data_IF_461366895364
#
_entry.id   IF_461366895364
#
_cell.length_a   1.000
_cell.length_b   1.000
_cell.length_c   1.000
_cell.angle_alpha   90.00
_cell.angle_beta   90.00
_cell.angle_gamma   90.00
#
_symmetry.space_group_name_H-M   'P 1'
#
loop_
_entity.id
_entity.type
_entity.pdbx_description
1 polymer ?
#
# COMPACT_ATOMS: atom_id res chain seq x y z
N UNK A 1 -34.62 -9.61 24.50
CA UNK A 1 -34.89 -9.47 22.33
C UNK A 1 -35.50 -8.24 22.17
N UNK A 2 -34.57 -7.86 21.06
CA UNK A 2 -34.69 -7.19 20.03
C UNK A 2 -33.95 -7.39 19.17
N UNK A 3 -34.05 -7.82 18.42
CA UNK A 3 -33.96 -7.84 16.76
C UNK A 3 -33.85 -6.45 15.95
N UNK A 4 -32.78 -5.97 16.43
CA UNK A 4 -32.57 -4.85 15.09
C UNK A 4 -31.86 -5.31 13.84
N UNK A 5 -32.61 -5.47 12.92
CA UNK A 5 -32.10 -5.86 11.77
C UNK A 5 -31.23 -4.92 11.06
N UNK A 6 -29.86 -5.18 11.80
CA UNK A 6 -28.99 -4.20 10.33
C UNK A 6 -28.87 -4.85 9.42
N UNK A 7 -29.76 -3.74 8.59
CA UNK A 7 -29.55 -3.55 6.99
C UNK A 7 -28.60 -3.71 6.64
N UNK A 8 -27.97 -4.53 6.21
CA UNK A 8 -26.72 -4.89 5.16
C UNK A 8 -26.93 -3.36 4.18
N UNK A 9 -25.84 -2.38 4.49
CA UNK A 9 -25.86 -1.25 3.96
C UNK A 9 -24.65 -1.21 3.32
N UNK A 10 -24.33 -2.46 2.74
CA UNK A 10 -23.06 -2.89 1.56
C UNK A 10 -23.63 -1.97 0.06
N UNK A 11 -22.58 -1.51 -0.46
CA UNK A 11 -22.34 -0.41 -1.61
C UNK A 11 -23.00 -1.57 -2.61
N UNK A 12 -24.50 -0.97 -3.42
CA UNK A 12 -24.74 -1.71 -4.59
C UNK A 12 -23.98 -2.01 -5.74
N UNK A 13 -22.87 -2.79 -6.19
CA UNK A 13 -22.02 -2.72 -7.35
C UNK A 13 -22.07 -3.89 -8.29
N UNK A 14 -23.67 -3.96 -8.64
CA UNK A 14 -24.39 -5.03 -9.32
C UNK A 14 -24.32 -4.05 -10.80
N UNK A 15 -23.95 -2.72 -10.72
CA UNK A 15 -24.03 -1.99 -11.81
C UNK A 15 -22.70 -2.22 -12.87
N UNK A 16 -22.60 -1.18 -13.99
CA UNK A 16 -21.39 -1.05 -15.10
C UNK A 16 -20.50 -0.61 -13.82
N UNK A 17 -19.04 -0.69 -13.90
CA UNK A 17 -18.39 0.29 -13.06
C UNK A 17 -17.79 1.65 -13.45
N UNK A 18 -18.41 2.24 -12.55
CA UNK A 18 -18.15 4.04 -13.19
C UNK A 18 -16.53 4.25 -12.37
N UNK A 19 -16.24 4.66 -13.45
CA UNK A 19 -14.64 4.77 -13.79
C UNK A 19 -14.11 6.86 -13.10
N UNK A 20 -13.69 7.31 -12.66
CA UNK A 20 -13.26 8.43 -12.27
C UNK A 20 -11.84 8.87 -13.10
N UNK A 21 -11.32 9.43 -13.96
CA UNK A 21 -10.34 9.26 -14.13
C UNK A 21 -9.58 10.26 -13.78
N UNK A 22 -8.48 10.62 -13.66
CA UNK A 22 -7.38 11.75 -12.44
C UNK A 22 -6.59 11.95 -12.94
N UNK A 23 -6.29 12.90 -13.96
CA UNK A 23 -4.58 12.92 -14.60
C UNK A 23 -3.90 13.85 -13.63
N UNK A 24 -2.68 12.87 -12.73
CA UNK A 24 -2.20 13.47 -12.09
C UNK A 24 -0.73 14.88 -12.37
N UNK A 25 -1.45 16.16 -11.91
CA UNK A 25 -0.32 16.75 -11.81
C UNK A 25 0.18 17.38 -11.29
N UNK A 26 1.55 17.79 -10.73
CA UNK A 26 2.48 18.12 -9.89
C UNK A 26 1.76 18.96 -8.23
N UNK A 27 0.52 19.78 -9.03
CA UNK A 27 -0.37 20.59 -7.31
C UNK A 27 -1.02 19.48 -7.10
N UNK A 28 -1.03 18.12 -7.24
CA UNK A 28 -2.07 16.78 -6.41
C UNK A 28 -0.95 16.60 -5.92
N UNK A 29 0.29 16.29 -6.17
CA UNK A 29 1.45 15.52 -4.87
C UNK A 29 1.33 16.29 -3.79
N UNK A 30 1.56 15.76 -2.92
CA UNK A 30 1.88 16.20 -1.27
C UNK A 30 2.34 15.18 -1.06
N UNK A 31 3.20 15.97 0.28
CA UNK A 31 4.52 15.02 1.66
C UNK A 31 3.89 14.61 2.53
N UNK A 32 2.36 14.68 2.75
CA UNK A 32 1.61 14.55 4.48
C UNK A 32 0.14 13.87 4.09
N UNK A 33 0.00 13.27 5.07
CA UNK A 33 -1.58 12.88 5.35
C UNK A 33 -1.77 14.06 6.43
N UNK A 34 -3.13 14.11 5.91
CA UNK A 34 -3.90 15.22 6.67
C UNK A 34 -3.41 16.51 6.56
N UNK A 35 -4.39 17.92 6.69
CA UNK A 35 -3.95 19.29 6.35
C UNK A 35 -4.27 20.02 5.20
N UNK A 36 -4.98 18.92 4.06
CA UNK A 36 -4.72 19.59 3.13
C UNK A 36 -6.68 19.43 2.41
N UNK A 37 -7.05 20.60 1.50
CA UNK A 37 -8.21 20.12 0.50
C UNK A 37 -8.27 18.86 0.02
N UNK A 38 -9.09 18.26 -0.90
CA UNK A 38 -9.13 17.05 -1.41
C UNK A 38 -9.22 17.45 -2.78
N UNK A 39 -8.16 17.05 -3.97
CA UNK A 39 -8.03 16.96 -5.30
C UNK A 39 -9.04 16.53 -5.95
N UNK A 40 -9.78 15.65 -5.76
CA UNK A 40 -10.91 15.13 -6.22
C UNK A 40 -11.58 14.06 -5.47
N UNK A 41 -13.18 13.51 -5.77
CA UNK A 41 -13.90 13.14 -4.68
C UNK A 41 -13.87 11.72 -6.33
N UNK A 42 -14.26 10.39 -5.11
CA UNK A 42 -14.40 9.05 -5.75
C UNK A 42 -15.17 8.18 -4.54
N UNK A 43 -16.68 8.10 -5.14
CA UNK A 43 -17.74 7.60 -4.56
C UNK A 43 -17.26 6.22 -3.98
N UNK A 44 -18.05 5.48 -3.12
CA UNK A 44 -18.23 4.09 -2.68
C UNK A 44 -18.69 3.41 -4.27
N UNK A 45 -18.31 2.63 -4.36
CA UNK A 45 -18.46 1.40 -5.96
C UNK A 45 -17.72 2.24 -7.22
N UNK A 46 -17.10 3.30 -6.55
CA UNK A 46 -16.38 3.75 -8.63
C UNK A 46 -14.76 3.24 -8.29
N UNK A 47 -14.41 3.39 -9.32
CA UNK A 47 -12.79 3.02 -9.46
C UNK A 47 -12.18 4.01 -10.21
N UNK A 48 -11.21 4.66 -9.40
CA UNK A 48 -10.39 5.84 -9.87
C UNK A 48 -9.25 5.24 -10.39
N UNK A 49 -8.99 5.87 -12.08
CA UNK A 49 -7.92 5.53 -12.28
C UNK A 49 -7.00 7.16 -12.23
N UNK A 50 -5.73 6.73 -11.47
CA UNK A 50 -4.46 7.83 -11.58
C UNK A 50 -3.22 7.70 -11.76
N UNK A 51 -1.90 8.53 -11.78
CA UNK A 51 -0.73 7.92 -11.93
C UNK A 51 -0.28 8.34 -10.40
N UNK A 52 0.94 8.00 -10.25
CA UNK A 52 1.93 8.65 -9.39
C UNK A 52 3.20 8.87 -9.52
N UNK A 53 3.96 9.62 -8.53
CA UNK A 53 5.24 9.56 -8.76
C UNK A 53 6.31 8.78 -8.15
N UNK A 54 7.30 8.84 -8.24
CA UNK A 54 8.68 8.00 -7.65
C UNK A 54 9.14 8.64 -6.00
N UNK A 55 9.66 8.12 -5.59
CA UNK A 55 10.00 8.61 -3.98
C UNK A 55 11.14 9.84 -4.42
N UNK A 56 11.21 10.23 -5.66
CA UNK A 56 12.29 11.28 -5.81
C UNK A 56 11.34 12.54 -6.43
N UNK A 57 10.48 12.69 -6.74
CA UNK A 57 9.58 13.55 -7.52
C UNK A 57 10.15 13.56 -9.13
N UNK A 58 10.57 12.31 -9.28
CA UNK A 58 10.98 12.69 -10.31
C UNK A 58 12.41 13.10 -11.11
N UNK A 59 13.00 13.57 -9.77
CA UNK A 59 14.17 14.23 -10.07
C UNK A 59 15.47 13.75 -9.98
N UNK A 60 15.81 12.30 -9.56
CA UNK A 60 16.70 11.27 -9.67
C UNK A 60 16.41 10.81 -11.18
N UNK A 61 17.00 10.93 -12.34
CA UNK A 61 17.08 10.28 -13.50
C UNK A 61 18.05 9.70 -14.31
N UNK A 62 18.97 10.03 -13.84
CA UNK A 62 20.75 9.23 -14.53
C UNK A 62 21.00 8.70 -12.95
N UNK A 63 22.61 8.04 -12.75
CA UNK A 63 23.25 7.57 -11.91
C UNK A 63 24.55 8.73 -11.19
N UNK A 64 24.38 9.76 -11.63
CA UNK A 64 25.66 10.75 -11.56
C UNK A 64 24.37 11.85 -10.58
N UNK A 65 22.75 11.51 -10.76
CA UNK A 65 22.17 12.34 -10.01
C UNK A 65 21.80 11.97 -8.42
N UNK A 66 22.57 12.83 -7.69
CA UNK A 66 22.13 12.57 -6.11
C UNK A 66 21.54 12.79 -5.43
N UNK A 67 20.54 12.01 -5.11
CA UNK A 67 19.19 12.31 -4.03
C UNK A 67 19.18 13.76 -3.42
N UNK A 68 20.58 13.48 -2.57
CA UNK A 68 20.72 15.23 -1.82
C UNK A 68 20.91 16.16 -2.41
N UNK A 69 21.50 15.76 -3.51
CA UNK A 69 21.37 17.63 -4.56
C UNK A 69 20.25 17.69 -5.31
N UNK A 70 19.55 16.85 -5.62
CA UNK A 70 18.09 17.00 -6.74
C UNK A 70 16.99 17.38 -5.75
N UNK A 71 17.12 16.48 -4.93
CA UNK A 71 15.77 16.25 -4.56
C UNK A 71 15.60 17.49 -3.09
N UNK A 72 14.27 17.73 -3.64
CA UNK A 72 13.54 19.05 -2.24
C UNK A 72 13.01 18.56 -1.29
N UNK A 73 12.33 17.53 -1.72
CA UNK A 73 11.23 16.54 -0.78
C UNK A 73 11.10 15.20 -1.32
N UNK A 74 10.86 13.80 -0.14
CA UNK A 74 11.09 12.46 -0.31
C UNK A 74 9.29 12.28 -0.61
N UNK A 75 8.50 10.94 -1.58
CA UNK A 75 8.35 10.53 -0.93
C UNK A 75 6.80 11.22 -1.24
N UNK A 76 6.53 11.91 -2.17
CA UNK A 76 4.84 12.45 -2.20
C UNK A 76 4.03 11.56 -3.01
N UNK A 77 2.82 11.92 -2.79
CA UNK A 77 1.79 10.98 -2.64
C UNK A 77 0.68 11.79 -3.86
N UNK A 78 0.12 10.82 -4.31
CA UNK A 78 -1.28 11.67 -5.18
C UNK A 78 -2.30 11.64 -4.01
N UNK A 79 -3.00 12.91 -4.16
CA UNK A 79 -3.89 13.24 -3.27
C UNK A 79 -4.37 14.33 -2.52
N UNK A 80 -5.08 14.51 -1.50
CA UNK A 80 -6.02 13.81 -0.94
C UNK A 80 -7.23 13.47 -2.26
N UNK A 81 -7.74 12.43 -2.13
CA UNK A 81 -9.28 12.19 -2.62
C UNK A 81 -9.98 11.64 -1.57
N UNK A 82 -11.47 12.63 -1.85
CA UNK A 82 -12.60 12.49 -0.78
C UNK A 82 -13.61 11.49 -1.09
N UNK A 83 -13.32 10.40 0.02
CA UNK A 83 -14.52 9.28 -0.02
C UNK A 83 -16.03 10.10 0.47
N UNK A 84 -17.32 10.29 -0.37
CA UNK A 84 -18.42 11.16 -0.14
C UNK A 84 -18.82 9.98 1.33
N UNK A 85 -19.58 10.40 2.21
CA UNK A 85 -20.22 9.48 3.07
C UNK A 85 -19.35 8.50 3.25
N UNK A 86 -18.09 8.22 4.12
CA UNK A 86 -17.21 8.21 5.24
C UNK A 86 -17.23 8.55 6.25
N UNK A 87 -17.35 8.21 7.36
CA UNK A 87 -17.09 8.81 8.92
C UNK A 87 -16.15 7.98 9.45
N UNK A 88 -15.75 8.81 10.38
CA UNK A 88 -14.95 8.18 11.75
C UNK A 88 -15.48 7.15 12.39
N UNK A 89 -14.82 5.55 12.68
CA UNK A 89 -15.89 4.44 12.63
C UNK A 89 -15.88 3.75 11.52
N UNK A 90 -15.93 3.76 10.09
CA UNK A 90 -15.98 3.14 9.19
C UNK A 90 -14.74 2.33 8.77
N UNK A 91 -14.71 1.47 7.73
CA UNK A 91 -13.27 1.34 7.18
C UNK A 91 -13.52 1.71 5.72
N UNK A 92 -12.18 2.08 5.22
CA UNK A 92 -12.23 2.76 4.08
C UNK A 92 -11.64 0.72 3.11
N UNK A 93 -12.07 0.55 2.09
CA UNK A 93 -11.38 -0.61 1.21
C UNK A 93 -11.57 -0.25 -0.16
N UNK A 94 -9.86 -0.28 -0.67
CA UNK A 94 -8.93 -0.12 -1.72
C UNK A 94 -8.70 -1.55 -2.33
N UNK A 95 -9.14 -1.52 -3.07
CA UNK A 95 -9.24 -2.81 -4.25
C UNK A 95 -8.19 -2.24 -5.55
N UNK A 96 -6.71 -3.08 -5.86
CA UNK A 96 -6.05 -2.53 -6.45
C UNK A 96 -6.42 -3.66 -7.80
N UNK A 97 -6.95 -2.88 -8.58
CA UNK A 97 -7.26 -3.56 -10.19
C UNK A 97 -6.01 -3.96 -10.74
N UNK A 98 -5.51 -2.39 -10.99
CA UNK A 98 -3.67 -2.60 -11.67
C UNK A 98 -3.02 -1.62 -10.95
N UNK A 99 -1.62 -2.09 -10.85
CA UNK A 99 -0.78 -0.86 -10.55
C UNK A 99 0.45 -1.67 -11.63
N UNK A 100 1.26 -0.71 -12.34
CA UNK A 100 1.93 -0.69 -13.41
C UNK A 100 2.50 0.30 -13.50
N UNK A 101 4.07 -0.14 -13.91
CA UNK A 101 4.90 1.03 -14.16
C UNK A 101 4.57 2.13 -15.27
N UNK A 102 4.82 3.31 -15.36
CA UNK A 102 4.50 4.39 -16.20
C UNK A 102 5.94 4.74 -17.27
N UNK A 103 6.76 4.12 -16.43
CA UNK A 103 8.22 4.05 -17.45
C UNK A 103 8.83 2.87 -17.61
N UNK A 104 10.08 2.59 -18.36
CA UNK A 104 10.91 1.60 -18.89
C UNK A 104 12.40 1.57 -18.00
N UNK A 105 12.19 2.33 -16.42
CA UNK A 105 13.44 2.56 -15.71
C UNK A 105 12.76 2.85 -14.43
N UNK A 106 13.52 2.37 -13.40
CA UNK A 106 13.47 2.43 -11.87
C UNK A 106 14.89 2.76 -11.60
N UNK A 107 15.19 3.87 -10.83
CA UNK A 107 15.68 4.08 -9.27
C UNK A 107 16.11 3.84 -8.22
N UNK A 108 16.76 3.52 -7.33
CA UNK A 108 17.30 3.23 -6.73
C UNK A 108 18.19 3.85 -5.64
N UNK A 109 18.95 3.98 -4.29
CA UNK A 109 20.08 4.51 -3.94
C UNK A 109 20.32 3.82 -2.41
N UNK A 110 21.73 4.21 -1.73
CA UNK A 110 21.83 4.42 -0.41
C UNK A 110 22.12 5.75 -0.02
N UNK A 111 21.51 5.78 1.02
CA UNK A 111 21.56 7.29 1.73
C UNK A 111 22.72 7.60 3.27
N UNK A 112 23.46 8.15 3.45
CA UNK A 112 23.88 8.44 4.54
C UNK A 112 22.55 8.47 5.82
N UNK A 113 23.19 7.54 6.74
CA UNK A 113 21.73 7.35 8.04
C UNK A 113 20.65 6.76 8.18
N UNK A 114 20.51 6.43 6.54
CA UNK A 114 18.95 5.69 5.96
C UNK A 114 19.15 4.34 6.02
N UNK A 115 18.26 3.46 6.13
CA UNK A 115 18.58 1.95 5.71
C UNK A 115 18.64 1.03 6.99
N UNK A 116 18.55 -0.23 6.88
CA UNK A 116 18.31 -1.05 8.12
C UNK A 116 19.84 -1.14 8.82
N UNK A 117 21.03 -1.45 7.75
CA UNK A 117 22.45 -1.56 8.22
C UNK A 117 23.18 -0.44 8.55
N UNK A 118 22.60 0.99 8.66
CA UNK A 118 22.76 1.94 8.91
C UNK A 118 22.87 2.46 10.44
N UNK A 119 23.70 3.57 10.86
CA UNK A 119 23.25 4.62 11.98
C UNK A 119 21.99 4.77 12.08
N UNK A 120 21.15 4.52 13.08
CA UNK A 120 20.12 5.21 14.03
C UNK A 120 20.04 6.17 14.36
N UNK A 121 19.10 7.03 14.72
CA UNK A 121 19.12 8.04 15.93
C UNK A 121 19.52 8.11 16.94
N UNK A 122 19.03 6.78 17.24
CA UNK A 122 19.31 6.06 18.88
C UNK A 122 20.56 5.44 18.75
N UNK A 123 21.27 4.99 18.20
CA UNK A 123 22.39 4.00 17.69
C UNK A 123 24.18 4.54 16.76
N UNK A 124 24.97 5.20 17.39
CA UNK A 124 25.80 5.51 16.52
C UNK A 124 26.32 4.64 15.87
N UNK A 125 27.17 4.49 14.80
CA UNK A 125 27.92 3.57 14.39
C UNK A 125 29.60 4.12 14.49
N UNK A 126 30.46 3.10 14.94
CA UNK A 126 31.88 3.61 15.05
C UNK A 126 32.65 3.78 13.59
N UNK A 127 32.02 3.75 12.77
CA UNK A 127 32.83 4.08 11.49
C UNK A 127 32.01 5.09 10.48
N UNK A 128 32.33 5.39 9.57
CA UNK A 128 31.35 6.62 8.72
C UNK A 128 30.27 5.96 7.87
N UNK A 129 29.24 6.37 7.90
CA UNK A 129 28.05 6.45 7.21
C UNK A 129 28.56 5.95 5.98
N UNK A 130 27.37 4.60 5.42
CA UNK A 130 26.94 4.47 3.69
C UNK A 130 27.63 5.57 3.03
N UNK A 131 28.29 5.76 2.07
CA UNK A 131 28.51 6.68 0.90
C UNK A 131 26.68 6.31 0.51
N UNK A 132 26.02 7.81 -0.51
CA UNK A 132 25.34 7.61 -1.35
C UNK A 132 25.71 7.54 -2.78
N UNK A 133 24.98 6.34 -3.46
CA UNK A 133 25.32 5.92 -4.50
C UNK A 133 23.88 5.54 -5.38
N UNK A 134 23.82 5.90 -6.58
CA UNK A 134 22.19 5.60 -7.01
C UNK A 134 22.47 4.66 -7.91
N UNK A 135 21.65 3.90 -8.34
CA UNK A 135 21.31 2.73 -9.39
C UNK A 135 20.65 2.84 -10.17
N UNK A 136 20.24 2.77 -11.41
CA UNK A 136 19.26 2.74 -12.49
C UNK A 136 18.74 1.10 -12.84
N UNK A 137 17.63 0.87 -13.05
CA UNK A 137 17.38 -0.32 -13.10
C UNK A 137 16.64 -0.37 -14.90
N UNK A 138 16.90 -1.43 -15.91
CA UNK A 138 16.07 -1.06 -16.79
C UNK A 138 14.55 -2.19 -16.36
N UNK A 139 13.09 -1.40 -17.30
CA UNK A 139 12.25 -2.29 -16.75
C UNK A 139 11.20 -2.90 -17.80
N UNK A 140 11.59 -4.27 -17.94
CA UNK A 140 10.81 -4.86 -19.30
C UNK A 140 9.42 -5.03 -18.96
N UNK A 141 8.56 -4.67 -18.92
CA UNK A 141 6.81 -4.89 -18.69
C UNK A 141 6.66 -5.99 -19.19
N UNK A 142 7.04 -6.13 -20.66
CA UNK A 142 7.18 -7.41 -21.67
C UNK A 142 7.23 -8.67 -21.40
N UNK A 143 8.53 -8.89 -20.94
CA UNK A 143 9.44 -9.93 -20.37
C UNK A 143 8.97 -10.02 -18.54
N UNK A 144 8.37 -9.00 -17.98
CA UNK A 144 8.01 -8.96 -16.40
C UNK A 144 9.26 -9.09 -16.21
N UNK A 145 10.28 -8.64 -16.10
CA UNK A 145 11.62 -8.44 -15.13
C UNK A 145 12.22 -6.82 -15.44
N UNK A 146 12.87 -6.59 -14.13
CA UNK A 146 13.78 -5.32 -13.71
C UNK A 146 15.02 -6.20 -13.54
N UNK A 147 15.70 -5.26 -14.38
CA UNK A 147 17.39 -5.98 -14.41
C UNK A 147 18.29 -4.93 -13.37
N UNK A 148 18.92 -5.31 -12.65
CA UNK A 148 19.77 -4.58 -11.61
C UNK A 148 21.29 -5.08 -12.25
N UNK A 149 21.77 -3.80 -12.39
CA UNK A 149 23.25 -3.72 -12.84
C UNK A 149 24.43 -3.27 -11.69
N UNK A 150 25.25 -4.29 -11.20
CA UNK A 150 26.30 -3.78 -10.24
C UNK A 150 27.06 -2.16 -10.59
N UNK A 151 27.62 -1.44 -9.82
CA UNK A 151 27.75 -0.05 -10.14
C UNK A 151 29.34 -0.67 -10.12
N UNK A 152 30.05 -1.51 -9.43
CA UNK A 152 31.40 -1.58 -9.44
C UNK A 152 31.93 -3.06 -9.74
N UNK A 153 31.36 -3.25 -10.66
CA UNK A 153 31.47 -4.84 -11.24
C UNK A 153 30.41 -4.83 -12.45
N UNK A 154 31.02 -6.15 -13.21
CA UNK A 154 30.01 -6.44 -14.70
C UNK A 154 28.75 -7.22 -14.35
N UNK A 155 28.39 -7.50 -12.61
CA UNK A 155 27.54 -8.52 -12.78
C UNK A 155 25.68 -8.20 -12.62
N UNK A 156 25.42 -8.63 -13.43
CA UNK A 156 23.73 -7.98 -14.19
C UNK A 156 22.90 -9.51 -13.68
N UNK A 157 21.83 -8.85 -13.12
CA UNK A 157 20.88 -10.26 -12.73
C UNK A 157 19.41 -9.62 -12.98
N UNK A 158 18.25 -10.50 -13.61
CA UNK A 158 17.04 -9.95 -14.26
C UNK A 158 16.40 -10.59 -12.51
N UNK A 159 15.49 -9.50 -12.46
CA UNK A 159 14.99 -9.92 -11.34
C UNK A 159 13.48 -10.11 -11.85
N UNK A 160 12.35 -10.95 -11.26
CA UNK A 160 10.96 -10.68 -11.50
C UNK A 160 10.34 -8.89 -11.26
N UNK A 161 9.47 -8.50 -12.51
CA UNK A 161 9.06 -7.26 -11.99
C UNK A 161 7.73 -7.70 -11.26
N UNK A 162 7.58 -7.09 -10.05
CA UNK A 162 6.39 -7.07 -9.11
C UNK A 162 5.75 -5.35 -8.50
N UNK A 163 4.97 -5.08 -8.94
CA UNK A 163 4.93 -3.73 -9.17
C UNK A 163 3.87 -3.65 -7.76
N UNK A 164 4.19 -2.74 -7.15
CA UNK A 164 3.47 -2.04 -5.66
C UNK A 164 3.45 -1.01 -5.32
N UNK A 165 2.18 -0.17 -4.36
CA UNK A 165 2.79 0.68 -4.06
C UNK A 165 3.21 0.74 -2.09
N UNK A 166 4.30 1.35 -2.05
CA UNK A 166 4.81 1.21 -0.64
C UNK A 166 3.94 2.52 -0.22
N UNK A 167 3.87 3.77 -0.54
CA UNK A 167 3.09 4.53 0.34
C UNK A 167 1.56 4.81 -0.09
N UNK A 168 0.62 4.42 0.93
CA UNK A 168 -1.33 4.26 1.18
C UNK A 168 -1.64 4.64 2.28
N UNK A 169 -2.63 5.44 2.33
CA UNK A 169 -3.22 6.16 3.76
C UNK A 169 -4.08 7.08 3.83
N UNK A 170 -4.70 6.97 5.02
CA UNK A 170 -6.08 8.40 5.38
C UNK A 170 -5.40 9.67 5.75
N UNK A 171 -6.30 10.33 5.81
CA UNK A 171 -6.29 11.58 7.10
C UNK A 171 -5.76 10.94 8.28
N UNK A 172 -4.98 11.41 9.16
CA UNK A 172 -4.89 10.53 10.69
C UNK A 172 -6.19 11.46 11.62
N UNK A 173 -6.43 10.80 12.54
CA UNK A 173 -6.85 11.42 13.40
C UNK A 173 -6.60 12.67 14.76
N UNK A 174 -8.15 13.17 14.74
CA UNK A 174 -7.05 14.46 15.77
C UNK A 174 -6.63 15.36 15.13
N UNK A 175 -6.75 16.25 14.04
CA UNK A 175 -6.97 16.44 12.89
C UNK A 175 -4.86 16.82 13.01
N UNK A 176 -3.94 15.50 12.86
CA UNK A 176 -2.78 15.50 13.16
C UNK A 176 -2.65 15.35 11.21
N UNK A 177 -1.14 16.21 11.16
CA UNK A 177 -0.88 15.81 9.84
C UNK A 177 0.49 14.94 10.50
N UNK A 178 0.87 14.06 9.20
CA UNK A 178 2.36 13.25 9.53
C UNK A 178 2.57 12.98 7.86
N UNK A 179 4.10 13.31 7.57
CA UNK A 179 5.00 13.13 6.73
C UNK A 179 4.18 11.66 6.15
N UNK A 180 4.42 11.72 4.84
CA UNK A 180 4.00 10.28 3.84
C UNK A 180 4.79 9.29 4.26
N UNK A 181 6.31 9.75 4.62
CA UNK A 181 7.34 8.58 5.07
C UNK A 181 6.94 7.92 6.03
N UNK A 182 6.00 8.59 7.06
CA UNK A 182 5.66 8.09 8.55
C UNK A 182 4.54 6.83 8.07
N UNK A 183 5.05 5.54 8.37
CA UNK A 183 3.87 4.21 8.70
C UNK A 183 3.53 4.67 9.90
N UNK A 184 1.36 4.33 9.93
CA UNK A 184 0.84 4.65 11.34
C UNK A 184 -0.52 3.72 11.20
N UNK A 185 -1.42 4.23 12.18
CA UNK A 185 -2.28 3.54 11.80
C UNK A 185 -3.44 3.81 10.66
N UNK A 186 -3.02 4.82 10.53
CA UNK A 186 -4.04 6.00 9.08
C UNK A 186 -2.93 4.85 7.67
N UNK A 187 -2.06 4.39 7.78
CA UNK A 187 -1.33 4.05 6.35
C UNK A 187 0.17 4.62 6.64
N UNK A 188 0.11 5.54 5.55
CA UNK A 188 1.32 5.82 5.07
C UNK A 188 2.67 4.98 4.32
N UNK A 189 3.76 4.95 4.67
CA UNK A 189 4.58 3.88 4.38
C UNK A 189 4.70 2.90 4.38
N UNK A 190 3.77 2.32 3.70
CA UNK A 190 4.00 0.52 4.77
C UNK A 190 5.02 -0.28 3.99
N UNK A 191 5.44 -0.08 3.14
CA UNK A 191 6.37 -1.10 1.99
C UNK A 191 5.94 -2.33 2.00
N UNK A 192 5.56 -2.91 2.39
CA UNK A 192 4.60 -4.28 2.42
C UNK A 192 4.50 -4.66 0.93
N UNK A 193 5.28 -5.60 0.41
CA UNK A 193 4.86 -6.10 -0.75
C UNK A 193 3.65 -6.90 -1.32
N UNK A 194 3.06 -7.01 -0.40
CA UNK A 194 1.56 -7.29 -0.40
C UNK A 194 0.34 -6.39 -0.72
N UNK A 195 0.95 -5.09 -0.88
CA UNK A 195 0.30 -3.93 -1.49
C UNK A 195 0.54 -3.90 -3.10
N UNK A 196 -0.14 -5.18 -3.79
CA UNK A 196 0.35 -5.30 -5.34
C UNK A 196 -1.39 -5.30 -5.74
N UNK A 197 -1.62 -5.34 -7.46
CA UNK A 197 -2.63 -5.77 -7.73
C UNK A 197 -3.55 -6.80 -7.39
N UNK A 198 -4.81 -6.63 -7.68
CA UNK A 198 -5.11 -8.03 -7.12
C UNK A 198 -5.54 -8.23 -5.63
N UNK A 199 -5.19 -7.04 -4.57
CA UNK A 199 -5.07 -6.93 -3.14
C UNK A 199 -6.42 -5.70 -3.03
N UNK A 200 -6.76 -6.37 -1.48
CA UNK A 200 -7.17 -4.98 -0.74
C UNK A 200 -6.99 -4.38 0.46
N UNK A 201 -6.75 -3.45 0.22
CA UNK A 201 -6.17 -2.53 1.47
C UNK A 201 -7.48 -2.23 2.10
N UNK A 202 -7.56 -1.98 3.35
CA UNK A 202 -8.46 -1.77 4.30
C UNK A 202 -7.69 -0.34 5.70
N UNK A 203 -8.01 0.45 5.51
CA UNK A 203 -7.42 1.38 6.53
C UNK A 203 -8.62 1.86 7.30
N UNK A 204 -8.66 2.76 8.30
CA UNK A 204 -9.33 3.04 9.47
C UNK A 204 -10.06 4.16 8.98
N UNK A 205 -11.07 4.45 8.58
CA UNK A 205 -11.59 6.03 8.48
C UNK A 205 -11.37 7.24 9.99
N UNK A 206 -10.78 8.09 9.75
CA UNK A 206 -10.42 9.47 11.23
C UNK A 206 -11.44 10.34 10.82
N UNK A 207 -11.56 10.77 9.58
CA UNK A 207 -12.39 12.31 9.37
C UNK A 207 -13.20 12.21 8.19
N UNK A 208 -14.20 12.67 8.57
CA UNK A 208 -15.06 12.54 7.05
C UNK A 208 -14.57 12.60 5.67
N UNK A 209 -15.08 11.85 4.73
CA UNK A 209 -14.67 11.62 3.67
C UNK A 209 -13.36 10.70 3.64
N UNK A 210 -12.69 10.40 4.65
CA UNK A 210 -10.94 9.43 4.92
C UNK A 210 -10.30 9.96 4.12
N UNK A 211 -10.08 11.17 3.66
CA UNK A 211 -8.93 11.97 2.70
C UNK A 211 -7.95 10.55 2.31
N UNK A 212 -8.14 10.00 1.17
CA UNK A 212 -7.46 8.83 0.94
C UNK A 212 -5.77 9.44 0.08
N UNK A 213 -4.82 8.74 0.34
CA UNK A 213 -3.70 9.09 -0.70
C UNK A 213 -2.65 8.47 -1.21
N UNK A 214 -2.15 8.01 -2.28
CA UNK A 214 -1.21 6.78 -2.59
C UNK A 214 -0.23 7.56 -3.44
N UNK A 215 0.79 6.76 -3.41
CA UNK A 215 2.14 7.39 -3.94
C UNK A 215 3.08 5.80 -3.83
N UNK A 216 4.59 6.53 -3.62
CA UNK A 216 6.08 5.74 -3.79
C UNK A 216 5.73 3.93 -4.37
N UNK A 217 5.79 4.21 -5.96
CA UNK A 217 5.22 3.38 -7.40
C UNK A 217 6.67 2.19 -6.31
N UNK A 218 6.99 1.21 -6.50
CA UNK A 218 7.99 0.10 -6.45
C UNK A 218 7.89 -0.98 -7.66
N UNK A 219 8.85 -0.82 -9.02
CA UNK A 219 8.49 -1.53 -9.63
C UNK A 219 8.93 -3.18 -8.90
N UNK A 220 9.83 -3.10 -7.80
CA UNK A 220 9.96 -4.36 -7.41
C UNK A 220 10.71 -3.79 -5.90
N UNK A 221 10.57 -4.31 -5.03
CA UNK A 221 11.03 -4.74 -3.54
C UNK A 221 11.64 -5.73 -2.75
N UNK A 222 12.34 -6.28 -2.19
CA UNK A 222 12.41 -7.28 -1.12
C UNK A 222 11.83 -6.71 0.39
N UNK A 223 10.96 -7.75 0.98
CA UNK A 223 10.89 -8.03 2.62
C UNK A 223 11.93 -7.04 3.04
N UNK A 224 11.34 -6.02 4.09
CA UNK A 224 12.30 -5.00 4.74
C UNK A 224 12.94 -3.90 4.32
N UNK A 225 12.86 -4.12 2.80
CA UNK A 225 13.37 -3.01 2.15
C UNK A 225 15.17 -2.34 2.80
N UNK A 226 15.65 -2.97 2.60
CA UNK A 226 16.86 -3.34 3.72
C UNK A 226 18.09 -2.15 3.52
N UNK A 227 17.72 -1.68 2.02
CA UNK A 227 18.62 -0.76 1.90
C UNK A 227 17.96 0.92 2.07
N UNK A 228 16.91 0.83 2.16
CA UNK A 228 15.59 1.79 3.09
C UNK A 228 14.94 2.63 1.55
N UNK A 229 15.70 1.88 0.22
CA UNK A 229 14.61 2.40 -1.12
C UNK A 229 14.43 1.19 -2.14
N UNK A 230 13.58 0.98 -2.40
CA UNK A 230 13.22 0.29 -3.87
C UNK A 230 13.70 0.30 -4.85
N UNK A 231 12.66 -1.01 -5.94
CA UNK A 231 12.85 0.04 -7.60
C UNK A 231 12.27 1.09 -7.63
N UNK A 232 12.01 2.54 -7.08
CA UNK A 232 11.50 3.34 -7.35
C UNK A 232 10.92 3.91 -9.29
N UNK A 233 9.91 4.07 -9.54
CA UNK A 233 9.28 4.56 -10.93
C UNK A 233 8.02 5.05 -10.03
N UNK A 234 7.07 5.67 -10.68
CA UNK A 234 6.00 6.25 -11.29
C UNK A 234 5.36 5.33 -11.74
N UNK A 235 4.20 5.28 -10.98
CA UNK A 235 3.18 4.23 -11.40
C UNK A 235 1.47 4.90 -11.96
N UNK A 236 0.90 4.04 -12.82
CA UNK A 236 -0.31 3.94 -13.30
C UNK A 236 -1.13 3.32 -12.18
N UNK A 237 -2.06 3.64 -11.57
CA UNK A 237 -2.61 2.70 -10.70
C UNK A 237 -4.40 3.04 -11.47
N UNK A 238 -4.97 2.06 -10.72
CA UNK A 238 -6.46 1.41 -10.58
C UNK A 238 -6.98 0.82 -9.69
N UNK A 239 -7.94 1.79 -8.67
CA UNK A 239 -8.52 0.92 -7.55
C UNK A 239 -9.90 1.13 -7.64
N UNK A 240 -10.21 0.81 -7.25
CA UNK A 240 -11.88 0.58 -6.95
C UNK A 240 -11.65 0.64 -5.46
N UNK A 241 -12.88 1.47 -4.98
CA UNK A 241 -12.93 1.90 -3.50
C UNK A 241 -14.32 1.53 -2.88
N UNK A 242 -14.68 1.19 -1.70
CA UNK A 242 -15.63 1.06 -0.98
C UNK A 242 -15.08 1.50 0.57
N UNK A 243 -16.63 1.32 1.01
CA UNK A 243 -16.71 2.25 2.45
C UNK A 243 -17.77 1.33 3.07
N UNK A 244 -16.98 0.44 4.21
CA UNK A 244 -17.71 -0.50 5.09
C UNK A 244 -18.06 0.05 6.33
N UNK A 245 -19.39 0.20 5.95
CA UNK A 245 -20.03 1.35 7.39
C UNK A 245 -20.10 0.72 8.99
N UNK A 246 -19.73 1.18 9.62
CA UNK A 246 -19.78 0.70 11.28
C UNK A 246 -19.05 0.12 11.74
N UNK A 247 -17.95 -0.84 10.82
CA UNK A 247 -16.97 -1.73 11.58
C UNK A 247 -15.00 -1.26 11.24
N UNK A 248 -14.91 -0.56 12.55
CA UNK A 248 -13.72 0.11 12.66
C UNK A 248 -12.57 -1.32 12.20
N UNK A 249 -11.41 -0.37 11.67
CA UNK A 249 -10.57 -1.48 11.36
C UNK A 249 -9.33 -0.65 12.40
N UNK A 250 -8.57 -1.30 13.60
CA UNK A 250 -7.72 -0.89 14.06
C UNK A 250 -6.32 -0.29 13.69
N UNK A 251 -5.47 -0.91 12.62
CA UNK A 251 -4.79 -0.39 11.62
C UNK A 251 -5.06 -1.42 10.28
N UNK A 252 -4.28 -0.69 9.34
CA UNK A 252 -4.12 -1.31 7.79
C UNK A 252 -4.05 -2.62 7.96
N UNK A 253 -5.31 -3.59 6.72
CA UNK A 253 -4.74 -5.26 6.94
C UNK A 253 -5.18 -5.26 5.45
N UNK A 254 -4.60 -6.57 4.63
CA UNK A 254 -4.85 -6.72 3.47
C UNK A 254 -5.00 -8.01 3.06
N UNK A 255 -6.18 -7.80 2.48
CA UNK A 255 -6.92 -9.66 2.05
C UNK A 255 -6.65 -9.91 0.30
N UNK A 256 -6.22 -11.00 0.43
CA UNK A 256 -5.76 -11.57 -1.07
C UNK A 256 -6.64 -12.49 -1.38
N UNK A 257 -6.35 -13.25 -2.03
CA UNK A 257 -7.23 -14.33 -2.79
C UNK A 257 -7.44 -15.40 -1.99
N UNK A 258 -5.59 -15.47 -1.01
CA UNK A 258 -5.57 -16.61 -0.28
C UNK A 258 -4.69 -16.43 0.84
N UNK A 259 -4.87 -14.83 1.60
CA UNK A 259 -4.44 -14.69 3.00
C UNK A 259 -4.90 -13.48 3.44
N UNK A 260 -5.28 -13.32 4.57
CA UNK A 260 -5.85 -12.63 5.46
C UNK A 260 -4.47 -11.91 5.90
N UNK A 261 -4.13 -10.23 6.16
CA UNK A 261 -2.57 -9.95 6.82
C UNK A 261 -2.92 -8.88 7.30
N UNK A 262 -2.53 -8.59 8.70
CA UNK A 262 -1.99 -7.52 9.51
C UNK A 262 -1.16 -6.50 9.51
N UNK A 263 -1.25 -5.50 9.31
CA UNK A 263 0.16 -4.48 9.21
C UNK A 263 0.18 -3.26 10.81
N UNK A 264 1.22 -3.89 10.79
CA UNK A 264 1.78 -3.07 12.35
C UNK A 264 2.87 -2.48 12.03
N UNK A 265 2.58 -0.90 12.49
CA UNK A 265 4.31 0.00 12.16
C UNK A 265 4.67 0.85 14.02
N UNK A 266 5.62 0.56 14.33
CA UNK A 266 6.01 0.83 15.32
C UNK A 266 7.88 1.12 15.04
N UNK A 267 8.55 1.71 16.18
CA UNK A 267 9.82 1.26 16.96
C UNK A 267 10.12 1.13 18.30
N UNK A 268 10.51 -0.20 18.46
CA UNK A 268 10.85 -1.21 17.89
C UNK A 268 10.75 -2.04 17.07
N UNK A 269 11.22 -2.80 15.90
CA UNK A 269 10.93 -3.80 15.19
C UNK A 269 9.70 -4.86 15.92
N UNK A 270 10.20 -5.19 17.32
CA UNK A 270 9.26 -6.18 18.33
C UNK A 270 8.05 -5.72 18.63
N UNK A 271 8.22 -4.29 18.18
CA UNK A 271 6.44 -3.69 19.01
C UNK A 271 5.85 -3.54 17.44
N UNK A 272 6.31 -3.13 16.68
CA UNK A 272 5.56 -3.43 14.91
C UNK A 272 4.91 -4.78 14.97
N UNK A 273 5.73 -6.00 15.35
CA UNK A 273 5.47 -7.55 15.09
C UNK A 273 4.34 -7.98 16.02
N UNK A 274 4.16 -6.96 17.68
CA UNK A 274 3.44 -7.62 18.30
C UNK A 274 2.34 -7.14 17.86
N UNK A 275 2.06 -5.56 17.35
CA UNK A 275 0.64 -4.97 16.61
C UNK A 275 0.36 -5.68 15.89
N UNK A 276 0.84 -6.18 14.81
CA UNK A 276 0.21 -6.70 13.76
C UNK A 276 -0.24 -8.40 14.45
N UNK A 277 0.62 -8.95 15.05
CA UNK A 277 -0.11 -10.19 15.50
C UNK A 277 -1.01 -10.66 16.27
N UNK A 278 -1.43 -8.96 17.20
CA UNK A 278 -2.15 -9.04 17.92
C UNK A 278 -3.72 -9.08 16.94
N UNK A 279 -3.41 -7.57 16.28
CA UNK A 279 -4.86 -7.49 15.40
C UNK A 279 -5.09 -8.62 14.50
N UNK A 280 -4.38 -9.52 14.21
CA UNK A 280 -4.30 -10.65 13.41
C UNK A 280 -5.30 -12.14 13.79
N UNK A 281 -4.87 -12.09 15.23
CA UNK A 281 -5.48 -12.46 16.03
C UNK A 281 -6.48 -12.69 16.59
N UNK A 282 -6.79 -11.15 17.44
CA UNK A 282 -8.56 -10.76 16.63
C UNK A 282 -9.47 -10.83 16.16
N UNK A 283 -8.83 -10.66 14.25
CA UNK A 283 -9.52 -10.69 13.53
C UNK A 283 -9.59 -12.06 13.21
N UNK A 284 -8.59 -12.91 13.43
CA UNK A 284 -8.79 -14.57 13.10
C UNK A 284 -10.46 -15.18 14.29
N UNK A 285 -10.15 -14.79 15.56
CA UNK A 285 -10.98 -15.03 16.42
C UNK A 285 -12.80 -14.54 16.33
N UNK A 286 -12.32 -13.01 15.81
CA UNK A 286 -13.72 -12.48 15.58
C UNK A 286 -14.30 -13.38 13.36
N UNK A 287 -13.57 -13.99 12.54
CA UNK A 287 -13.93 -14.42 11.47
C UNK A 287 -14.25 -15.96 11.77
N UNK A 288 -13.38 -16.53 12.97
CA UNK A 288 -13.84 -18.02 13.09
C UNK A 288 -14.85 -18.06 14.30
N UNK A 289 -14.83 -17.47 15.27
CA UNK A 289 -15.74 -18.04 16.53
C UNK A 289 -15.02 -18.09 17.59
N UNK A 290 -13.52 -18.63 17.44
CA UNK A 290 -12.49 -19.04 18.57
C UNK A 290 -13.14 -17.88 19.70
N UNK A 291 -12.39 -18.61 20.57
CA UNK A 291 -11.75 -17.82 21.66
C UNK A 291 -10.70 -17.11 21.43
N UNK A 292 -10.18 -16.08 22.10
CA UNK A 292 -8.52 -15.31 21.94
C UNK A 292 -7.30 -16.13 22.38
N UNK A 293 -7.55 -17.29 23.24
CA UNK A 293 -6.19 -18.15 23.28
C UNK A 293 -6.25 -19.26 21.82
N UNK A 294 -7.43 -19.60 21.66
CA UNK A 294 -7.25 -20.60 20.48
C UNK A 294 -7.20 -20.22 19.44
N UNK A 295 -7.73 -18.70 19.06
CA UNK A 295 -6.96 -17.84 17.93
C UNK A 295 -5.85 -17.86 17.92
N UNK A 296 -5.23 -17.40 19.52
CA UNK A 296 -3.49 -16.97 19.44
C UNK A 296 -2.81 -18.35 19.32
N UNK A 297 -2.85 -19.41 19.97
CA UNK A 297 -2.40 -20.64 19.32
C UNK A 297 -2.57 -21.19 17.30
N UNK A 298 -3.83 -21.13 16.96
CA UNK A 298 -4.11 -21.27 15.80
C UNK A 298 -3.29 -20.30 14.97
N UNK A 299 -2.77 -18.90 15.21
CA UNK A 299 -1.77 -18.28 14.34
C UNK A 299 -0.87 -18.39 14.73
N UNK A 300 -0.30 -19.17 15.79
CA UNK A 300 0.95 -19.71 16.45
C UNK A 300 1.77 -20.53 15.34
N UNK A 301 0.83 -21.38 15.08
CA UNK A 301 1.06 -22.44 14.44
C UNK A 301 0.63 -22.37 12.38
N UNK A 302 -0.23 -21.78 12.23
CA UNK A 302 -0.22 -21.49 10.84
C UNK A 302 -0.02 -19.93 10.32
N UNK A 303 0.48 -18.92 10.84
CA UNK A 303 0.50 -17.85 10.95
C UNK A 303 2.23 -17.71 9.64
N UNK A 304 2.49 -16.49 9.28
CA UNK A 304 3.49 -15.98 8.78
C UNK A 304 3.80 -14.58 9.26
N UNK A 305 5.11 -14.00 9.12
CA UNK A 305 5.48 -12.98 9.39
C UNK A 305 6.55 -12.43 9.08
N UNK A 306 6.73 -11.38 8.08
CA UNK A 306 7.60 -10.46 7.35
C UNK A 306 7.64 -9.27 7.72
N UNK A 307 9.06 -8.49 7.71
CA UNK A 307 9.05 -7.10 7.33
C UNK A 307 8.51 -6.49 6.46
N UNK A 308 8.03 -5.13 6.13
CA UNK A 308 7.42 -4.52 5.25
C UNK A 308 9.28 -3.79 4.69
N UNK A 309 9.30 -2.77 6.14
CA UNK A 309 10.43 -1.71 5.85
C UNK A 309 11.00 -2.38 7.06
N UNK A 310 12.32 -1.72 7.55
CA UNK A 310 13.12 -1.63 8.58
C UNK A 310 13.90 -0.50 8.97
N UNK A 311 13.75 0.27 7.69
CA UNK A 311 14.27 2.25 7.15
C UNK A 311 14.01 3.19 7.84
N UNK A 312 12.38 2.86 7.80
CA UNK A 312 11.33 4.25 8.05
C UNK A 312 11.41 4.71 9.59
N UNK A 313 10.77 5.91 9.81
CA UNK A 313 10.36 6.26 11.36
C UNK A 313 9.60 5.47 11.85
N UNK A 314 8.94 4.44 11.44
CA UNK A 314 8.43 3.31 11.83
C UNK A 314 8.65 2.57 11.66
N UNK A 315 9.38 1.14 11.71
CA UNK A 315 8.81 -0.30 11.01
C UNK A 315 8.17 -0.39 11.08
N UNK A 316 7.43 -1.40 9.65
CA UNK A 316 6.42 -2.15 9.33
C UNK A 316 6.40 -3.33 9.52
N UNK A 317 5.84 -4.54 10.08
CA UNK A 317 5.61 -5.65 9.89
C UNK A 317 4.81 -5.85 9.74
N UNK A 318 4.08 -7.26 8.94
CA UNK A 318 3.20 -7.96 8.55
C UNK A 318 3.08 -9.07 9.38
N UNK A 319 1.93 -9.17 9.51
CA UNK A 319 1.43 -11.08 9.88
C UNK A 319 0.53 -11.55 9.19
N UNK A 320 0.79 -12.77 8.41
CA UNK A 320 -0.44 -13.16 7.43
C UNK A 320 -0.92 -14.66 7.97
N UNK A 321 -1.86 -15.05 7.61
CA UNK A 321 -2.63 -16.23 7.80
C UNK A 321 -3.05 -16.80 6.75
N UNK A 322 -3.41 -18.33 6.17
CA UNK A 322 -3.91 -18.36 4.84
C UNK A 322 -5.48 -19.01 5.33
N UNK A 323 -6.03 -18.34 4.32
CA UNK A 323 -7.96 -18.58 4.33
C UNK A 323 -8.19 -20.18 4.80
N UNK A 324 -7.36 -20.59 4.08
CA UNK A 324 -7.62 -22.10 4.37
C UNK A 324 -7.53 -22.87 5.75
N UNK A 325 -6.57 -22.14 6.58
CA UNK A 325 -6.39 -22.58 7.76
C UNK A 325 -7.89 -22.29 8.37
N UNK A 326 -8.12 -20.80 8.24
CA UNK A 326 -10.25 -20.58 8.45
C UNK A 326 -10.88 -20.79 7.74
N UNK A 327 -10.75 -22.05 7.13
CA UNK A 327 -12.51 -22.75 6.76
C UNK A 327 -12.92 -21.39 5.27
N UNK A 328 -11.66 -20.94 4.46
CA UNK A 328 -12.46 -19.88 3.55
C UNK A 328 -12.97 -18.52 4.39
N UNK A 329 -12.83 -18.50 5.29
CA UNK A 329 -13.63 -17.33 5.84
C UNK A 329 -12.76 -15.82 5.06
N UNK A 330 -13.67 -15.00 5.06
CA UNK A 330 -13.49 -13.65 4.38
C UNK A 330 -13.22 -12.73 5.24
N UNK A 331 -12.53 -11.32 4.93
CA UNK A 331 -12.55 -10.61 5.66
C UNK A 331 -13.41 -9.62 5.86
N UNK A 332 -14.29 -8.66 6.23
CA UNK A 332 -15.46 -7.75 5.99
C UNK A 332 -16.59 -8.14 5.25
N UNK A 333 -16.92 -8.68 5.50
CA UNK A 333 -18.30 -9.54 4.68
C UNK A 333 -18.23 -9.97 3.19
N UNK A 334 -16.69 -10.45 2.92
CA UNK A 334 -17.06 -10.62 1.48
C UNK A 334 -16.29 -9.21 0.67
N UNK A 335 -15.63 -8.45 1.20
CA UNK A 335 -15.39 -6.90 0.36
C UNK A 335 -14.98 -7.23 -0.61
N UNK A 336 -13.14 -7.90 -0.17
CA UNK A 336 -12.78 -7.85 -1.19
C UNK A 336 -13.47 -9.11 -2.17
N UNK A 337 -13.82 -9.81 -2.55
CA UNK A 337 -14.35 -10.29 -3.39
C UNK A 337 -15.42 -9.86 -4.33
N UNK A 338 -16.47 -8.93 -3.75
CA UNK A 338 -17.02 -7.96 -4.42
C UNK A 338 -16.38 -7.03 -5.05
N UNK A 339 -15.58 -6.04 -4.35
CA UNK A 339 -14.29 -5.56 -5.39
C UNK A 339 -13.82 -6.22 -6.79
N UNK A 340 -13.14 -7.12 -6.19
CA UNK A 340 -12.58 -8.08 -7.22
C UNK A 340 -13.49 -8.77 -8.51
N UNK A 341 -14.77 -8.61 -8.14
CA UNK A 341 -15.73 -8.98 -9.44
C UNK A 341 -16.14 -7.02 -10.03
N UNK A 342 -16.46 -6.41 -9.42
CA UNK A 342 -16.42 -4.96 -10.07
C UNK A 342 -14.75 -5.36 -11.01
N UNK A 343 -13.72 -5.18 -10.40
CA UNK A 343 -12.58 -5.02 -11.31
C UNK A 343 -12.67 -6.14 -12.45
N UNK A 344 -12.93 -7.59 -12.37
CA UNK A 344 -13.21 -8.19 -13.31
C UNK A 344 -14.18 -7.95 -14.54
N UNK A 345 -15.26 -6.71 -14.49
CA UNK A 345 -16.62 -6.10 -15.23
C UNK A 345 -15.69 -5.29 -15.88
N UNK A 346 -14.55 -4.52 -15.24
CA UNK A 346 -14.16 -3.29 -15.93
C UNK A 346 -13.04 -4.07 -16.72
N UNK A 347 -12.60 -4.91 -16.85
CA UNK A 347 -11.55 -5.52 -17.63
C UNK A 347 -12.19 -6.00 -18.77
N UNK A 348 -13.21 -6.58 -18.47
CA UNK A 348 -14.33 -7.23 -19.94
C UNK A 348 -14.98 -5.78 -20.24
N UNK A 349 -15.25 -4.85 -20.23
CA UNK A 349 -15.58 -3.63 -20.78
C UNK A 349 -14.86 -3.26 -21.87
N UNK A 350 -13.44 -3.39 -21.09
CA UNK A 350 -12.61 -2.81 -21.96
C UNK A 350 -11.74 -3.12 -23.30
N UNK A 351 -12.34 -4.74 -23.39
CA UNK A 351 -11.58 -5.82 -24.04
C UNK A 351 -12.77 -5.69 -25.18
N UNK A 352 -14.53 -5.20 -24.70
CA UNK A 352 -15.52 -5.28 -25.76
C UNK A 352 -15.13 -3.92 -26.52
N UNK A 353 -15.01 -2.72 -25.53
CA UNK A 353 -14.44 -1.73 -26.54
C UNK A 353 -13.54 -1.59 -27.45
N UNK A 354 -12.63 -1.97 -27.54
CA UNK A 354 -11.71 -2.63 -28.20
C UNK A 354 -11.74 -3.78 -29.82
N UNK A 355 -12.63 -4.55 -29.23
CA UNK A 355 -12.75 -5.06 -30.49
C UNK A 355 -14.44 -4.53 -30.88
N UNK A 356 -15.04 -3.47 -30.70
CA UNK A 356 -16.01 -2.99 -31.65
C UNK A 356 -15.43 -1.90 -32.27
N UNK A 357 -14.17 -1.69 -32.50
CA UNK A 357 -13.54 -0.55 -33.17
C UNK A 357 -12.73 -1.03 -34.23
N UNK A 358 -12.95 -1.93 -34.42
CA UNK A 358 -12.35 -2.49 -35.56
C UNK A 358 -13.32 -2.87 -36.74
N UNK A 359 -14.51 -2.59 -36.69
CA UNK A 359 -15.23 -3.09 -37.28
C UNK A 359 -15.66 -1.71 -38.56
#
# INVERSE_FOLDING_TARGET
MNNSTNSDMSTDLSGPPQVVEHVMTEPDLTYQFGGRYPIAEVRPGQVLRTSTEDCFSGAVRTVDDLPSEVCQQFNPVTGPFLVPGAEPGDTLALHFVEIRPARDWGMSATFPHFGALTATHTTAMLHPPLPEIVWRYDIDTTAGVVRFQARRSTYTVELPLDPMLGTVGVAPAGGEVRASIVPDTHGGNLDTPELRAGTTLYLPVHVPGAMFSLGDGHARQGHGEVCGVAVETAMHVTVAVDVIKGVPTPCPRIETDHQLIAIGAARPLEDAYRISQRDLITWTAQLTGLDLVDAYQLVSQAGRAAPGNVCDPNYTMHAAIDTTALHGATGYHGTHQRLRDLAGRLRTDLCGAAAGTLR
#
